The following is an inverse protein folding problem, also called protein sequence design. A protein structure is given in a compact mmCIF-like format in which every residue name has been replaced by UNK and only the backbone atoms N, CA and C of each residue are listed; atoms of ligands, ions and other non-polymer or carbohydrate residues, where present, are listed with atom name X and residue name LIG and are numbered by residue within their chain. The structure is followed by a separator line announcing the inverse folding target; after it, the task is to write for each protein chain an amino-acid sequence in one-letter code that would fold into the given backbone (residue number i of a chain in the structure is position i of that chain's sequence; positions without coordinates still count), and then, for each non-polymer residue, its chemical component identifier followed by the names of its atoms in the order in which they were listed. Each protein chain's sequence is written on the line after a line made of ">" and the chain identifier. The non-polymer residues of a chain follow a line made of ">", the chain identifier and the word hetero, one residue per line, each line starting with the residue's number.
data_IF_371506507756
#
_entry.id   IF_371506507756
#
_cell.length_a   1.000
_cell.length_b   1.000
_cell.length_c   1.000
_cell.angle_alpha   90.00
_cell.angle_beta   90.00
_cell.angle_gamma   90.00
#
_symmetry.space_group_name_H-M   'P 1'
#
loop_
_entity.id
_entity.type
_entity.pdbx_description
1 polymer ?
#
# COMPACT_ATOMS: atom_id res chain seq x y z
N UNK A 1 31.16 60.83 27.99
CA UNK A 1 30.58 59.45 27.32
C UNK A 1 29.28 59.62 26.46
N UNK A 2 29.83 59.42 25.45
CA UNK A 2 28.77 59.28 24.32
C UNK A 2 28.38 57.64 24.64
N UNK A 3 26.81 57.52 24.66
CA UNK A 3 26.25 56.55 24.88
C UNK A 3 26.96 55.23 23.44
N UNK A 4 27.44 54.14 23.55
CA UNK A 4 27.88 53.13 22.85
C UNK A 4 26.14 53.30 21.78
N UNK A 5 26.63 52.65 20.70
CA UNK A 5 25.65 52.68 19.38
C UNK A 5 25.18 51.09 19.97
N UNK A 6 23.59 50.81 19.63
CA UNK A 6 23.51 49.43 19.99
C UNK A 6 22.98 48.22 19.05
N UNK A 7 23.88 47.31 19.93
CA UNK A 7 23.96 46.02 18.86
C UNK A 7 22.48 45.66 17.51
N UNK A 8 23.87 45.62 16.69
CA UNK A 8 22.46 45.28 15.49
C UNK A 8 21.41 44.51 16.38
N UNK A 9 19.93 44.41 15.18
CA UNK A 9 19.45 43.34 15.92
C UNK A 9 19.88 41.81 15.38
N UNK A 10 19.69 40.49 15.79
CA UNK A 10 19.92 39.56 15.05
C UNK A 10 18.86 39.51 14.35
N UNK A 11 19.46 38.84 12.85
CA UNK A 11 18.93 38.17 12.07
C UNK A 11 17.86 37.21 11.97
N UNK A 12 16.83 36.80 11.56
CA UNK A 12 15.65 36.57 12.14
C UNK A 12 16.26 34.58 12.17
N UNK A 13 16.05 33.80 12.94
CA UNK A 13 16.57 32.41 12.91
C UNK A 13 15.54 32.05 11.13
N UNK A 14 16.14 31.57 10.29
CA UNK A 14 15.76 31.22 8.92
C UNK A 14 15.04 29.87 8.98
N UNK A 15 13.84 29.58 8.83
CA UNK A 15 13.23 28.10 9.20
C UNK A 15 13.34 27.16 7.99
N UNK A 16 13.39 25.57 8.19
CA UNK A 16 14.28 24.58 8.03
C UNK A 16 13.87 24.35 6.55
N UNK A 17 12.73 25.33 6.02
CA UNK A 17 12.03 25.24 4.72
C UNK A 17 13.25 26.41 4.00
N UNK A 18 13.05 27.31 4.63
CA UNK A 18 14.28 28.71 3.95
C UNK A 18 15.30 27.99 3.68
N UNK A 19 16.14 27.56 4.80
CA UNK A 19 17.34 26.75 4.66
C UNK A 19 17.85 25.68 3.42
N UNK A 20 16.37 24.86 3.41
CA UNK A 20 16.75 24.11 1.90
C UNK A 20 16.48 24.79 0.95
N UNK A 21 15.86 25.62 0.74
CA UNK A 21 15.78 26.54 -0.11
C UNK A 21 16.80 27.30 -0.98
N UNK A 22 17.93 27.44 -0.43
CA UNK A 22 18.57 28.57 -0.92
C UNK A 22 19.81 28.08 -1.33
N UNK A 23 20.58 26.59 -0.87
CA UNK A 23 22.07 26.36 -1.25
C UNK A 23 21.24 25.07 -2.81
N UNK A 24 22.40 24.91 -3.76
CA UNK A 24 22.52 24.05 -4.63
C UNK A 24 23.30 22.80 -4.15
N UNK A 25 22.52 21.83 -4.15
CA UNK A 25 23.02 20.51 -3.83
C UNK A 25 23.15 19.45 -5.14
N UNK A 26 24.10 18.68 -4.90
CA UNK A 26 24.40 17.55 -6.31
C UNK A 26 24.27 16.49 -5.52
N UNK A 27 23.78 15.07 -6.21
CA UNK A 27 23.29 14.09 -5.48
C UNK A 27 23.39 12.86 -7.09
N UNK A 28 23.55 11.80 -6.99
CA UNK A 28 23.46 10.64 -8.12
C UNK A 28 22.13 10.37 -8.22
N UNK A 29 21.89 10.76 -9.45
CA UNK A 29 20.73 10.39 -10.11
C UNK A 29 21.01 9.52 -11.49
N UNK A 30 20.09 8.38 -11.51
CA UNK A 30 20.44 7.70 -12.73
C UNK A 30 21.98 7.07 -12.80
N UNK A 31 22.74 6.78 -11.62
CA UNK A 31 24.04 6.73 -11.46
C UNK A 31 25.32 8.19 -11.88
N UNK A 32 24.17 8.90 -12.28
CA UNK A 32 25.36 10.18 -12.81
C UNK A 32 24.93 11.50 -11.32
N UNK A 33 25.79 12.28 -11.71
CA UNK A 33 26.03 13.53 -10.67
C UNK A 33 25.37 14.47 -11.49
N UNK A 34 23.85 14.93 -10.87
CA UNK A 34 23.54 16.20 -11.41
C UNK A 34 23.13 17.15 -10.25
N UNK A 35 23.15 18.13 -10.51
CA UNK A 35 23.12 19.24 -9.38
C UNK A 35 22.06 19.89 -9.44
N UNK A 36 21.30 20.20 -8.69
CA UNK A 36 19.79 20.86 -8.17
C UNK A 36 20.23 22.21 -7.64
N UNK A 37 18.90 23.10 -8.17
CA UNK A 37 19.00 24.34 -7.19
C UNK A 37 19.10 24.13 -5.74
N UNK A 38 18.25 23.52 -5.15
CA UNK A 38 17.89 23.16 -3.55
C UNK A 38 17.80 21.74 -3.33
N UNK A 39 17.88 21.70 -2.10
CA UNK A 39 17.79 20.39 -1.57
C UNK A 39 16.23 19.50 -1.97
N UNK A 40 15.19 20.36 -1.80
CA UNK A 40 13.99 20.39 -2.19
C UNK A 40 13.86 19.45 -3.98
N UNK A 41 14.33 19.89 -4.88
CA UNK A 41 14.26 20.06 -6.19
C UNK A 41 15.30 18.61 -6.49
N UNK A 42 16.28 18.61 -5.53
CA UNK A 42 17.08 17.10 -5.55
C UNK A 42 16.15 15.73 -4.95
N UNK A 43 15.81 16.04 -3.85
CA UNK A 43 14.52 15.12 -3.17
C UNK A 43 13.46 14.88 -4.26
N UNK A 44 13.13 15.61 -4.64
CA UNK A 44 11.86 14.99 -5.81
C UNK A 44 12.28 14.44 -7.35
N UNK A 45 14.03 14.57 -7.40
CA UNK A 45 14.54 14.50 -8.82
C UNK A 45 15.33 12.68 -8.35
N UNK A 46 15.60 12.50 -6.38
CA UNK A 46 15.95 10.57 -6.45
C UNK A 46 14.15 10.41 -6.10
N UNK A 47 13.39 10.86 -5.76
CA UNK A 47 12.29 10.02 -5.02
C UNK A 47 11.29 9.75 -6.66
N UNK A 48 11.64 10.90 -7.80
CA UNK A 48 10.75 10.60 -9.26
C UNK A 48 12.07 9.24 -9.50
N UNK A 49 12.89 9.31 -9.32
CA UNK A 49 14.36 7.68 -9.98
C UNK A 49 13.26 6.47 -9.45
N UNK A 50 13.02 6.86 -7.96
CA UNK A 50 12.67 5.79 -7.04
C UNK A 50 12.13 4.88 -7.74
N UNK A 51 10.82 5.76 -7.64
CA UNK A 51 9.26 6.23 -8.37
C UNK A 51 9.20 4.93 -9.55
N UNK A 52 9.89 5.13 -10.54
CA UNK A 52 10.43 5.02 -11.75
C UNK A 52 10.82 3.83 -12.00
N UNK A 53 12.40 3.41 -10.96
CA UNK A 53 12.51 2.02 -10.93
C UNK A 53 11.74 0.92 -10.11
N UNK A 54 11.25 1.30 -9.10
CA UNK A 54 9.98 0.75 -8.41
C UNK A 54 8.57 0.19 -10.18
N UNK A 55 8.58 1.38 -10.28
CA UNK A 55 7.24 0.87 -11.71
C UNK A 55 8.11 0.04 -13.05
N UNK A 56 9.18 0.29 -13.25
CA UNK A 56 10.13 -0.51 -14.24
C UNK A 56 9.99 -2.03 -13.64
N UNK A 57 10.85 -2.34 -12.25
CA UNK A 57 10.84 -3.68 -11.53
C UNK A 57 9.50 -4.03 -10.69
N UNK A 58 8.08 -3.72 -11.02
CA UNK A 58 6.88 -3.44 -10.50
C UNK A 58 6.36 -4.56 -11.84
N UNK A 59 6.09 -5.63 -12.37
CA UNK A 59 5.22 -6.35 -12.43
C UNK A 59 4.11 -6.41 -12.08
N UNK A 60 2.96 -5.59 -12.08
CA UNK A 60 2.03 -5.48 -11.49
C UNK A 60 0.93 -7.13 -11.09
N UNK A 61 0.75 -7.60 -9.88
CA UNK A 61 0.25 -9.05 -10.11
C UNK A 61 -1.40 -8.89 -11.03
N UNK A 62 -1.27 -9.91 -12.21
CA UNK A 62 -2.72 -9.97 -12.99
C UNK A 62 -3.12 -11.10 -12.00
N UNK A 63 -4.62 -10.81 -11.74
CA UNK A 63 -5.34 -11.71 -10.75
C UNK A 63 -5.84 -12.90 -12.23
N UNK A 64 -5.53 -13.66 -12.10
CA UNK A 64 -6.48 -14.98 -13.16
C UNK A 64 -7.01 -15.94 -12.63
N UNK A 65 -6.82 -16.18 -11.51
CA UNK A 65 -8.04 -16.55 -11.10
C UNK A 65 -9.53 -16.07 -10.24
N UNK A 66 -10.16 -17.16 -11.12
CA UNK A 66 -12.00 -16.76 -10.27
C UNK A 66 -12.50 -17.68 -9.33
N UNK A 67 -11.88 -17.80 -8.43
CA UNK A 67 -11.95 -18.24 -7.29
C UNK A 67 -11.13 -17.76 -6.46
N UNK A 68 -10.88 -16.86 -6.62
CA UNK A 68 -10.11 -16.19 -5.69
C UNK A 68 -10.88 -15.61 -4.41
N UNK A 69 -10.90 -15.89 -3.21
CA UNK A 69 -11.33 -15.65 -2.13
C UNK A 69 -12.40 -16.49 -1.62
N UNK A 70 -12.70 -17.08 -2.66
CA UNK A 70 -13.70 -18.74 -2.29
C UNK A 70 -12.96 -19.57 -1.32
N UNK A 71 -13.88 -20.49 -0.92
CA UNK A 71 -13.66 -21.05 0.47
C UNK A 71 -13.75 -21.25 1.46
N UNK A 72 -14.13 -22.24 2.36
CA UNK A 72 -14.88 -21.88 3.73
C UNK A 72 -14.07 -21.05 4.77
N UNK A 73 -14.47 -20.31 6.12
CA UNK A 73 -13.90 -19.54 6.90
C UNK A 73 -12.86 -19.85 7.50
N UNK A 74 -12.60 -21.52 7.73
CA UNK A 74 -11.02 -21.92 8.23
C UNK A 74 -9.83 -21.75 6.68
N UNK A 75 -10.43 -22.13 5.39
CA UNK A 75 -9.47 -21.65 4.74
C UNK A 75 -9.23 -20.01 4.28
N UNK A 76 -10.37 -19.26 4.05
CA UNK A 76 -9.68 -18.02 4.00
C UNK A 76 -8.77 -17.67 5.17
N UNK A 77 -9.43 -17.93 6.54
CA UNK A 77 -8.57 -17.64 7.56
C UNK A 77 -7.00 -18.03 7.34
N UNK A 78 -6.94 -19.18 7.22
CA UNK A 78 -5.23 -19.45 6.82
C UNK A 78 -4.53 -18.84 5.54
N UNK A 79 -5.64 -18.44 4.48
CA UNK A 79 -4.50 -17.80 3.14
C UNK A 79 -4.52 -15.73 3.58
N UNK A 80 -5.09 -16.02 4.75
CA UNK A 80 -4.78 -14.78 5.04
C UNK A 80 -3.55 -14.36 6.28
N UNK A 81 -3.35 -15.84 7.01
CA UNK A 81 -2.61 -15.25 7.73
C UNK A 81 -0.95 -15.96 7.17
N UNK A 82 -1.16 -16.51 5.99
CA UNK A 82 0.00 -17.17 5.00
C UNK A 82 0.69 -15.34 4.37
N UNK A 83 -0.39 -14.96 3.90
CA UNK A 83 -0.07 -13.54 3.35
C UNK A 83 0.34 -12.32 4.46
N UNK A 84 0.13 -12.65 5.18
CA UNK A 84 0.53 -11.64 6.64
C UNK A 84 1.76 -11.89 7.09
N UNK A 85 2.50 -13.34 7.33
CA UNK A 85 3.72 -13.97 7.42
C UNK A 85 4.50 -13.74 6.51
N UNK A 86 4.11 -13.77 5.07
CA UNK A 86 4.76 -13.62 3.95
C UNK A 86 5.06 -11.78 3.93
N UNK A 87 4.03 -10.76 4.34
CA UNK A 87 4.04 -9.44 3.80
C UNK A 87 5.31 -8.97 5.40
N UNK A 88 5.17 -9.30 6.02
CA UNK A 88 5.90 -9.32 7.20
C UNK A 88 7.67 -9.92 7.20
N UNK A 89 7.81 -10.61 6.79
CA UNK A 89 9.17 -11.76 5.94
C UNK A 89 9.76 -10.42 5.16
N UNK A 90 9.06 -9.92 4.05
CA UNK A 90 9.33 -9.25 3.22
C UNK A 90 9.54 -7.52 3.32
N UNK A 91 8.62 -7.20 4.41
CA UNK A 91 9.24 -5.63 5.26
C UNK A 91 10.67 -5.99 6.10
N UNK A 92 10.91 -7.03 6.60
CA UNK A 92 11.63 -7.38 7.48
C UNK A 92 13.20 -7.73 6.15
N UNK A 93 12.99 -7.97 5.31
CA UNK A 93 14.13 -8.27 4.38
C UNK A 93 13.75 -6.94 3.07
N UNK A 94 13.31 -6.12 2.87
CA UNK A 94 13.19 -5.06 2.34
C UNK A 94 12.99 -5.29 0.69
N UNK A 95 12.86 -6.79 0.79
CA UNK A 95 12.60 -7.75 -0.75
C UNK A 95 11.16 -7.12 -1.02
N UNK A 96 11.56 -7.51 -2.79
CA UNK A 96 10.31 -7.60 -3.36
C UNK A 96 9.26 -8.33 -3.62
N UNK A 97 8.21 -8.47 -3.85
CA UNK A 97 7.40 -10.29 -3.81
C UNK A 97 8.07 -10.44 -5.33
N UNK A 98 8.50 -12.09 -5.26
CA UNK A 98 7.83 -12.99 -6.76
C UNK A 98 7.08 -13.02 -7.27
N UNK A 99 6.66 -13.35 -8.45
CA UNK A 99 5.19 -13.61 -8.84
C UNK A 99 4.97 -14.63 -8.04
N UNK A 100 5.40 -15.77 -7.72
CA UNK A 100 4.73 -16.85 -6.50
C UNK A 100 4.48 -16.23 -5.65
N UNK A 101 5.29 -15.07 -4.51
CA UNK A 101 4.55 -14.65 -3.90
C UNK A 101 3.83 -13.72 -3.79
N UNK A 102 3.27 -13.02 -4.64
CA UNK A 102 2.41 -11.75 -4.98
C UNK A 102 0.80 -13.10 -5.39
N UNK A 103 1.46 -14.11 -5.78
CA UNK A 103 0.18 -14.95 -5.88
C UNK A 103 -0.12 -15.29 -4.01
N UNK A 104 0.50 -15.36 -3.56
CA UNK A 104 0.34 -15.72 -2.10
C UNK A 104 -0.44 -14.58 -1.67
N UNK A 105 0.41 -13.62 -1.54
CA UNK A 105 -0.05 -12.17 -0.87
C UNK A 105 -1.85 -11.83 -1.09
N UNK A 106 -1.73 -12.19 -3.34
CA UNK A 106 -3.36 -12.26 -3.50
C UNK A 106 -4.16 -12.85 -2.63
N UNK A 107 -4.08 -13.87 -2.07
CA UNK A 107 -5.06 -14.60 -1.54
C UNK A 107 -5.46 -13.87 0.21
N UNK A 108 -5.38 -12.88 0.09
CA UNK A 108 -5.45 -12.49 1.34
C UNK A 108 -6.84 -11.51 0.92
N UNK A 109 -8.16 -11.67 1.96
CA UNK A 109 -9.35 -11.47 2.08
C UNK A 109 -9.89 -10.87 3.02
N UNK A 110 -9.34 -10.12 3.76
CA UNK A 110 -9.55 -9.73 4.92
C UNK A 110 -10.45 -10.46 5.81
N UNK A 111 -11.05 -9.86 6.84
CA UNK A 111 -11.62 -10.47 8.17
C UNK A 111 -13.39 -10.41 7.89
N UNK A 112 -13.56 -9.67 6.50
CA UNK A 112 -15.19 -10.03 6.43
C UNK A 112 -15.86 -11.35 7.01
N UNK A 113 -16.28 -12.01 7.82
CA UNK A 113 -17.58 -12.90 7.86
C UNK A 113 -16.40 -13.88 8.55
N UNK A 114 -15.53 -13.58 9.49
CA UNK A 114 -14.27 -14.14 10.39
C UNK A 114 -14.11 -13.81 11.82
N UNK A 115 -15.32 -13.35 12.33
CA UNK A 115 -15.68 -12.70 13.60
C UNK A 115 -15.44 -14.06 14.57
N UNK A 116 -15.28 -15.55 14.72
CA UNK A 116 -15.22 -16.37 15.17
C UNK A 116 -13.35 -16.30 15.56
N UNK A 117 -12.76 -15.92 15.05
CA UNK A 117 -11.47 -16.30 15.04
C UNK A 117 -10.95 -15.44 15.81
N UNK A 118 -11.48 -14.08 16.21
CA UNK A 118 -11.39 -12.76 17.71
C UNK A 118 -12.19 -13.39 18.80
N UNK A 119 -12.74 -14.04 18.70
CA UNK A 119 -13.50 -14.49 19.95
C UNK A 119 -13.00 -15.99 20.83
N UNK A 120 -12.46 -15.07 22.35
CA UNK A 120 -11.15 -16.08 23.24
C UNK A 120 -12.52 -17.28 23.50
N UNK A 121 -13.97 -17.27 23.58
CA UNK A 121 -15.18 -18.26 24.07
C UNK A 121 -15.20 -18.95 22.93
N UNK A 122 -14.67 -18.82 21.91
CA UNK A 122 -14.59 -20.03 20.72
C UNK A 122 -13.74 -20.93 20.00
N UNK A 123 -14.84 -22.47 21.09
CA UNK A 123 -13.41 -23.10 21.31
C UNK A 123 -13.28 -23.80 19.93
N UNK A 124 -14.44 -23.84 19.00
CA UNK A 124 -13.54 -24.44 17.75
C UNK A 124 -12.51 -23.85 16.79
N UNK A 125 -11.98 -22.38 17.48
CA UNK A 125 -11.41 -21.66 16.80
C UNK A 125 -10.35 -20.77 17.71
N UNK A 126 -9.99 -21.37 18.58
CA UNK A 126 -9.11 -21.34 20.19
C UNK A 126 -7.64 -21.59 19.25
N UNK A 127 -7.27 -21.95 18.30
CA UNK A 127 -6.16 -22.21 18.03
C UNK A 127 -5.59 -21.29 16.86
N UNK A 128 -6.71 -20.75 15.83
CA UNK A 128 -6.15 -19.42 14.81
C UNK A 128 -6.66 -18.30 15.73
N UNK A 129 -7.52 -18.32 17.53
CA UNK A 129 -7.50 -17.00 17.98
C UNK A 129 -5.93 -16.87 18.63
N UNK A 130 -5.43 -17.61 19.15
CA UNK A 130 -4.05 -17.82 19.62
C UNK A 130 -2.61 -17.28 18.72
N UNK A 131 -3.06 -17.81 17.59
CA UNK A 131 -2.28 -17.42 16.25
C UNK A 131 -2.08 -16.58 15.67
N UNK A 132 -3.66 -15.55 15.70
CA UNK A 132 -3.76 -14.15 15.64
C UNK A 132 -3.26 -13.27 16.57
N UNK A 133 -3.32 -13.46 17.91
CA UNK A 133 -2.53 -12.48 19.11
C UNK A 133 -0.92 -12.80 18.96
N UNK A 134 -0.16 -14.18 18.25
CA UNK A 134 0.81 -13.63 18.45
C UNK A 134 1.20 -13.13 17.20
N UNK A 135 0.48 -13.72 15.91
CA UNK A 135 1.11 -12.83 14.60
C UNK A 135 1.07 -11.42 14.74
N UNK A 136 -0.11 -10.78 14.96
CA UNK A 136 -0.79 -9.21 14.74
C UNK A 136 0.17 -8.45 16.27
N UNK A 137 0.50 -7.15 15.72
CA UNK A 137 0.69 -6.42 16.26
C UNK A 137 -0.51 -5.90 17.64
N UNK A 138 -0.49 -5.31 19.13
CA UNK A 138 -1.92 -5.37 19.41
C UNK A 138 -2.90 -4.39 18.36
N UNK A 139 -2.69 -3.05 17.67
CA UNK A 139 -3.10 -1.86 16.72
C UNK A 139 -3.55 -2.92 15.63
N UNK A 140 -2.64 -3.81 14.97
CA UNK A 140 -3.24 -4.68 13.35
C UNK A 140 -4.67 -5.19 14.19
N UNK A 141 -3.98 -6.28 15.75
CA UNK A 141 -5.63 -7.10 16.34
C UNK A 141 -6.87 -6.65 16.17
N UNK A 142 -6.25 -5.10 16.52
CA UNK A 142 -7.81 -4.11 17.02
C UNK A 142 -8.43 -3.64 15.86
N UNK A 143 -7.38 -3.19 14.42
CA UNK A 143 -8.25 -3.05 13.03
C UNK A 143 -9.01 -4.25 12.94
N UNK A 144 -8.27 -5.28 12.54
CA UNK A 144 -8.73 -6.69 12.08
C UNK A 144 -9.78 -7.25 12.47
N UNK A 145 -9.96 -7.10 13.82
CA UNK A 145 -11.24 -7.06 14.89
C UNK A 145 -12.09 -6.39 14.32
N UNK A 146 -12.09 -5.50 14.62
CA UNK A 146 -13.37 -4.44 13.74
C UNK A 146 -13.58 -4.52 12.03
N UNK A 147 -12.94 -4.71 11.57
CA UNK A 147 -12.98 -5.11 10.34
C UNK A 147 -14.58 -6.39 9.99
N UNK A 148 -14.34 -6.67 11.39
CA UNK A 148 -15.07 -8.44 10.63
C UNK A 148 -16.71 -8.31 9.82
N UNK A 149 -17.02 -7.20 10.32
CA UNK A 149 -18.50 -6.93 9.63
C UNK A 149 -18.65 -6.16 8.46
N UNK A 150 -17.35 -5.56 8.11
CA UNK A 150 -17.51 -5.01 6.52
C UNK A 150 -16.71 -4.95 5.79
N UNK A 151 -15.52 -5.83 6.38
CA UNK A 151 -14.06 -5.88 5.15
C UNK A 151 -14.71 -6.80 4.35
N UNK A 152 -15.40 -6.73 2.88
CA UNK A 152 -16.33 -7.70 2.23
C UNK A 152 -14.55 -7.60 1.00
N UNK A 153 -14.46 -8.40 0.24
CA UNK A 153 -13.68 -8.13 -0.86
C UNK A 153 -14.60 -8.24 -1.94
N UNK A 154 -14.75 -7.66 -2.72
CA UNK A 154 -15.32 -7.68 -4.06
C UNK A 154 -14.51 -9.17 -5.18
N UNK A 155 -15.80 -9.67 -5.38
CA UNK A 155 -15.38 -11.34 -6.33
C UNK A 155 -14.74 -10.90 -7.57
N UNK A 156 -13.80 -11.92 -8.24
CA UNK A 156 -13.53 -11.66 -9.58
C UNK A 156 -15.02 -11.52 -10.91
N UNK A 157 -15.93 -12.48 -10.49
CA UNK A 157 -16.73 -12.15 -11.58
C UNK A 157 -17.64 -11.02 -11.34
N UNK A 158 -17.99 -10.03 -10.41
CA UNK A 158 -18.74 -8.66 -9.69
C UNK A 158 -17.75 -7.58 -10.51
N UNK A 159 -16.10 -7.70 -10.32
CA UNK A 159 -15.09 -7.10 -10.63
C UNK A 159 -15.11 -6.64 -12.43
N UNK A 160 -15.39 -8.38 -13.00
CA UNK A 160 -15.36 -8.31 -14.75
C UNK A 160 -16.70 -7.29 -15.05
N UNK A 161 -17.91 -7.95 -14.39
CA UNK A 161 -19.01 -7.27 -14.84
C UNK A 161 -19.32 -5.76 -14.67
N UNK A 162 -18.42 -4.61 -13.93
CA UNK A 162 -18.10 -3.36 -13.38
C UNK A 162 -17.26 -3.13 -14.70
N UNK A 163 -16.16 -3.93 -14.71
CA UNK A 163 -15.19 -3.23 -16.16
C UNK A 163 -15.46 -3.55 -17.25
N UNK A 164 -16.71 -4.31 -17.84
CA UNK A 164 -17.52 -4.28 -19.22
C UNK A 164 -18.71 -3.86 -19.41
N UNK A 165 -19.51 -3.41 -18.07
CA UNK A 165 -20.08 -2.24 -17.99
C UNK A 165 -19.31 -0.50 -18.49
N UNK A 166 -18.39 -0.06 -17.81
CA UNK A 166 -17.54 0.92 -17.73
C UNK A 166 -17.05 0.96 -18.90
N UNK A 167 -16.36 0.33 -19.60
CA UNK A 167 -15.57 0.33 -21.42
C UNK A 167 -17.17 0.04 -21.87
N UNK A 168 -18.85 -0.42 -21.97
CA UNK A 168 -19.92 -0.12 -22.79
C UNK A 168 -19.77 1.38 -22.59
N UNK A 169 -19.75 2.19 -21.43
CA UNK A 169 -20.05 3.21 -21.50
C UNK A 169 -18.69 4.26 -21.76
N UNK A 170 -17.94 3.84 -22.74
CA UNK A 170 -17.19 4.17 -23.68
C UNK A 170 -15.63 4.92 -23.00
N UNK A 171 -15.50 4.04 -21.78
CA UNK A 171 -14.10 4.38 -20.85
C UNK A 171 -12.90 3.71 -21.55
N UNK A 172 -12.28 3.78 -22.09
CA UNK A 172 -10.77 3.07 -22.52
C UNK A 172 -9.26 3.64 -21.54
N UNK A 173 -9.31 4.67 -21.07
CA UNK A 173 -8.32 4.96 -20.53
C UNK A 173 -8.36 6.75 -19.53
N UNK A 174 -7.80 7.01 -18.35
CA UNK A 174 -7.75 8.15 -17.51
C UNK A 174 -7.57 7.76 -16.31
N UNK A 175 -8.03 8.63 -15.47
CA UNK A 175 -7.68 8.31 -13.84
C UNK A 175 -8.90 7.21 -13.09
N UNK A 176 -8.21 6.16 -12.78
CA UNK A 176 -9.35 5.94 -11.81
C UNK A 176 -8.71 5.20 -10.47
N UNK A 177 -9.78 5.73 -9.65
CA UNK A 177 -9.61 6.35 -7.99
C UNK A 177 -10.68 4.80 -7.14
N UNK A 178 -9.97 4.11 -6.64
CA UNK A 178 -10.36 2.87 -5.52
C UNK A 178 -10.87 3.33 -4.35
N UNK A 179 -11.55 3.76 -4.25
CA UNK A 179 -11.37 4.42 -2.40
C UNK A 179 -11.24 3.59 -1.22
N UNK A 180 -11.72 2.07 -1.33
CA UNK A 180 -11.17 1.16 -0.51
C UNK A 180 -10.66 0.14 -1.34
N UNK A 181 -9.23 0.31 -1.38
CA UNK A 181 -9.04 -0.95 -2.90
C UNK A 181 -8.33 -1.83 -1.95
N UNK A 182 -8.53 -2.66 -1.00
CA UNK A 182 -8.06 -3.51 -0.13
C UNK A 182 -6.69 -4.23 -0.63
N UNK A 183 -6.43 -4.97 -1.09
CA UNK A 183 -5.10 -5.81 -1.58
C UNK A 183 -5.35 -5.16 -3.56
N UNK A 184 -5.81 -4.37 -4.14
CA UNK A 184 -6.10 -4.04 -5.25
C UNK A 184 -6.90 -4.91 -6.02
N UNK A 185 -7.60 -5.70 -5.59
CA UNK A 185 -7.84 -6.74 -6.58
C UNK A 185 -8.69 -5.82 -7.83
N UNK A 186 -9.33 -5.16 -8.03
CA UNK A 186 -9.69 -4.25 -8.79
C UNK A 186 -8.50 -3.70 -10.15
N UNK A 187 -7.28 -3.63 -9.70
CA UNK A 187 -6.18 -3.14 -10.37
C UNK A 187 -5.46 -4.45 -11.00
N UNK A 188 -5.62 -5.45 -9.86
CA UNK A 188 -4.98 -6.92 -10.69
C UNK A 188 -6.25 -7.23 -11.83
N UNK A 189 -7.03 -6.99 -12.05
CA UNK A 189 -8.01 -7.35 -12.82
C UNK A 189 -8.27 -6.40 -14.08
N UNK A 190 -7.57 -5.49 -14.09
CA UNK A 190 -7.68 -4.27 -14.76
C UNK A 190 -7.87 -4.81 -16.03
N UNK A 191 -8.64 -4.44 -17.52
CA UNK A 191 -8.84 -5.01 -18.72
C UNK A 191 -6.88 -4.23 -19.27
N UNK A 192 -7.27 -4.92 -20.45
CA UNK A 192 -5.95 -4.69 -21.21
C UNK A 192 -5.99 -3.09 -21.83
N UNK A 193 -7.18 -3.06 -22.42
CA UNK A 193 -7.25 -1.93 -23.19
C UNK A 193 -7.70 -0.80 -21.75
N UNK A 194 -7.55 -0.99 -20.67
CA UNK A 194 -7.20 0.48 -19.73
C UNK A 194 -6.27 0.52 -19.06
N UNK A 195 -5.12 -0.34 -19.25
CA UNK A 195 -3.75 -0.50 -18.61
C UNK A 195 -2.99 0.58 -18.89
N UNK A 196 -3.20 1.81 -19.95
CA UNK A 196 -2.89 3.00 -20.19
C UNK A 196 -3.48 4.20 -18.77
N UNK A 197 -4.45 3.96 -18.12
CA UNK A 197 -5.15 4.31 -17.05
C UNK A 197 -4.17 4.59 -15.55
N UNK A 198 -4.05 5.99 -15.17
CA UNK A 198 -3.48 6.05 -14.20
C UNK A 198 -4.20 5.62 -12.58
N UNK A 199 -3.80 4.68 -11.87
CA UNK A 199 -4.61 4.19 -10.27
C UNK A 199 -4.13 4.94 -9.44
N UNK A 200 -4.99 4.88 -8.99
CA UNK A 200 -5.09 5.62 -7.58
C UNK A 200 -6.04 4.63 -6.75
N UNK A 201 -5.04 3.92 -5.54
CA UNK A 201 -5.64 3.22 -4.31
C UNK A 201 -6.09 4.14 -3.09
N UNK A 202 -6.95 3.59 -1.99
CA UNK A 202 -6.84 4.60 -1.01
C UNK A 202 -7.57 3.72 0.04
N UNK A 203 -6.88 2.74 1.07
CA UNK A 203 -7.35 1.77 1.82
C UNK A 203 -7.03 2.31 3.37
N UNK A 204 -7.79 1.78 4.23
CA UNK A 204 -7.60 2.45 5.49
C UNK A 204 -6.89 0.90 6.80
N UNK A 205 -6.56 -0.22 6.22
CA UNK A 205 -6.55 -1.08 6.88
C UNK A 205 -5.00 -1.20 6.66
N UNK A 206 -4.42 -1.24 7.48
CA UNK A 206 -2.58 -0.99 7.24
C UNK A 206 -2.42 -2.29 7.10
N UNK A 207 -2.72 -3.06 7.47
CA UNK A 207 -2.37 -4.54 6.73
C UNK A 207 -2.78 -4.57 4.99
N UNK A 208 -3.83 -4.70 4.77
CA UNK A 208 -4.04 -4.47 3.16
C UNK A 208 -3.55 -3.67 2.30
N UNK A 209 -3.13 -2.22 2.90
CA UNK A 209 -2.55 -1.38 2.36
C UNK A 209 -1.07 -1.23 1.87
N UNK A 210 -0.23 -2.07 2.65
CA UNK A 210 1.64 -2.54 2.45
C UNK A 210 1.36 -3.81 1.61
#
# INVERSE_FOLDING_TARGET
>A
NEPEPPAPAAEPEKTLDEVLDEHPISIPVNGEWQTFPNARAAEEAAYGEYKENLRRNAENFRITDDLLGEGGPKAKFQANVEAIKLLKYLEETTGQATPEQQQVLSRYVGWGGLADAFDPDKESWSKEYAQLKELLTPEEYAAARASTLNAHYTSPTVIRAIYEAVGRMGFETGNILEPSCGVGNFFGMLPEEMRNSRLYGVELDSISGR
#
